data_IF_197423356762
#
_entry.id   IF_197423356762
#
_cell.length_a   1.000
_cell.length_b   1.000
_cell.length_c   1.000
_cell.angle_alpha   90.00
_cell.angle_beta   90.00
_cell.angle_gamma   90.00
#
_symmetry.space_group_name_H-M   'P 1'
#
loop_
_entity.id
_entity.type
_entity.pdbx_description
1 polymer ?
#
# COMPACT_ATOMS: atom_id res chain seq x y z
N UNK A 1 -16.04 11.69 -7.65
CA UNK A 1 -15.39 10.30 -6.37
C UNK A 1 -14.67 10.42 -5.59
N UNK A 2 -14.14 9.82 -4.93
CA UNK A 2 -13.36 9.57 -3.70
C UNK A 2 -11.75 9.65 -3.81
N UNK A 3 -11.14 9.77 -3.48
CA UNK A 3 -9.33 9.35 -3.21
C UNK A 3 -9.11 8.04 -3.68
N UNK A 4 -9.78 7.07 -3.30
CA UNK A 4 -10.16 5.81 -4.07
C UNK A 4 -10.50 5.39 -5.69
N UNK A 5 -11.46 6.08 -5.91
CA UNK A 5 -11.29 6.15 -7.59
C UNK A 5 -9.81 6.74 -8.31
N UNK A 6 -9.84 7.49 -7.76
CA UNK A 6 -8.28 8.04 -8.51
C UNK A 6 -7.13 7.12 -8.29
N UNK A 7 -7.31 6.45 -7.27
CA UNK A 7 -5.79 4.98 -6.92
C UNK A 7 -5.83 4.15 -8.29
N UNK A 8 -7.31 3.72 -8.39
CA UNK A 8 -7.73 2.61 -8.68
C UNK A 8 -7.67 3.19 -10.59
N UNK A 9 -8.08 3.96 -10.71
CA UNK A 9 -7.85 4.45 -12.18
C UNK A 9 -7.02 4.68 -12.59
N UNK A 10 -6.10 5.07 -11.44
CA UNK A 10 -4.49 5.01 -11.81
C UNK A 10 -3.57 4.10 -12.22
N UNK A 11 -4.02 2.82 -10.93
CA UNK A 11 -3.60 2.04 -11.37
C UNK A 11 -3.91 0.94 -12.13
N UNK A 12 -5.20 1.23 -12.88
CA UNK A 12 -5.86 0.24 -14.27
C UNK A 12 -5.55 0.85 -15.33
N UNK A 13 -5.32 1.86 -15.68
CA UNK A 13 -5.36 2.60 -16.47
C UNK A 13 -3.49 2.58 -17.09
N UNK A 14 -2.85 2.57 -15.66
CA UNK A 14 -1.18 2.20 -16.27
C UNK A 14 -1.08 0.93 -16.62
N UNK A 15 -1.55 -0.48 -16.21
CA UNK A 15 -1.69 -1.61 -16.40
C UNK A 15 -2.12 -2.16 -17.87
N UNK A 16 -3.49 -1.69 -18.13
CA UNK A 16 -4.36 -1.71 -19.48
C UNK A 16 -3.37 -1.00 -20.38
N UNK A 17 -2.57 0.17 -20.18
CA UNK A 17 -2.31 0.80 -21.32
C UNK A 17 -3.61 2.23 -21.75
N UNK A 18 -4.24 2.24 -21.09
CA UNK A 18 -5.89 2.96 -21.60
C UNK A 18 -5.56 4.34 -20.98
N UNK A 19 -5.58 5.46 -21.53
CA UNK A 19 -5.26 6.95 -20.99
C UNK A 19 -7.31 6.64 -19.95
N UNK A 20 -7.28 8.05 -19.29
CA UNK A 20 -8.56 8.73 -18.66
C UNK A 20 -8.54 9.76 -18.07
N UNK A 21 -9.70 10.32 -17.75
CA UNK A 21 -9.82 11.64 -17.32
C UNK A 21 -10.78 11.45 -16.18
N UNK A 22 -10.21 12.14 -15.29
CA UNK A 22 -11.55 12.34 -14.04
C UNK A 22 -11.70 13.36 -13.82
N UNK A 23 -12.92 14.01 -13.31
CA UNK A 23 -13.39 15.53 -12.94
C UNK A 23 -13.80 15.43 -11.47
N UNK A 24 -14.19 16.66 -10.97
CA UNK A 24 -14.75 16.88 -9.92
C UNK A 24 -14.13 15.69 -8.35
N UNK A 25 -12.66 15.73 -8.62
CA UNK A 25 -11.80 14.97 -7.74
C UNK A 25 -12.19 15.15 -6.49
N UNK A 26 -13.06 14.25 -5.36
CA UNK A 26 -13.02 14.69 -3.96
C UNK A 26 -14.73 15.85 -4.31
N UNK A 27 -15.05 15.91 -4.77
CA UNK A 27 -15.81 17.22 -4.58
C UNK A 27 -16.93 16.63 -3.38
N UNK A 28 -17.12 15.95 -2.73
CA UNK A 28 -18.15 15.46 -2.27
C UNK A 28 -17.14 15.50 -0.31
N UNK A 29 -15.85 16.17 -0.18
CA UNK A 29 -15.33 16.04 0.59
C UNK A 29 -15.14 17.72 1.13
N UNK A 30 -14.65 18.21 2.50
CA UNK A 30 -14.58 19.41 3.15
C UNK A 30 -13.33 20.30 2.12
N UNK A 31 -12.50 19.34 1.70
CA UNK A 31 -10.95 19.88 1.04
C UNK A 31 -11.39 19.13 -0.47
N UNK A 32 -12.44 19.41 -1.28
CA UNK A 32 -11.95 19.03 -2.88
C UNK A 32 -10.23 18.84 -3.15
N UNK A 33 -10.20 18.07 -4.24
CA UNK A 33 -9.04 17.30 -5.03
C UNK A 33 -8.15 16.64 -4.57
N UNK A 34 -6.91 16.92 -5.21
CA UNK A 34 -5.86 16.17 -4.84
C UNK A 34 -5.35 16.49 -3.72
N UNK A 35 -4.77 15.29 -3.62
CA UNK A 35 -3.56 15.24 -1.78
C UNK A 35 -2.44 15.10 -2.05
N UNK A 36 -1.79 15.55 -1.36
CA UNK A 36 -0.25 14.80 -1.36
C UNK A 36 0.01 13.39 -1.46
N UNK A 37 -0.53 12.71 -1.23
CA UNK A 37 -0.05 10.82 -1.66
C UNK A 37 -0.69 10.69 -2.77
N UNK A 38 -1.73 12.04 -3.27
CA UNK A 38 -2.59 11.62 -4.88
C UNK A 38 -1.09 11.96 -5.59
N UNK A 39 -0.95 13.30 -5.38
CA UNK A 39 0.34 13.67 -6.52
C UNK A 39 1.28 12.79 -5.81
N UNK A 40 1.67 12.19 -4.92
CA UNK A 40 3.34 11.55 -4.97
C UNK A 40 3.34 10.10 -5.63
N UNK A 41 1.65 9.51 -5.79
CA UNK A 41 1.15 8.28 -6.37
C UNK A 41 1.60 8.62 -7.88
N UNK A 42 0.99 9.40 -8.38
CA UNK A 42 0.97 9.89 -9.94
C UNK A 42 2.40 10.15 -10.35
N UNK A 43 3.40 11.09 -9.48
CA UNK A 43 5.05 11.30 -9.30
C UNK A 43 5.45 9.81 -9.69
N UNK A 44 5.72 9.07 -9.25
CA UNK A 44 6.24 7.32 -8.59
C UNK A 44 5.35 7.06 -10.07
N UNK A 45 4.20 7.15 -10.39
CA UNK A 45 3.81 6.79 -11.83
C UNK A 45 4.36 6.75 -13.33
N UNK A 46 4.71 8.36 -13.07
CA UNK A 46 5.68 8.86 -13.77
C UNK A 46 6.81 8.37 -14.91
N UNK A 47 7.59 8.09 -13.48
CA UNK A 47 8.92 7.69 -13.14
C UNK A 47 8.66 6.12 -13.52
N UNK A 48 7.29 5.57 -13.06
CA UNK A 48 7.54 4.01 -13.11
C UNK A 48 7.27 3.81 -14.77
N UNK A 49 6.45 4.42 -15.53
CA UNK A 49 6.12 4.27 -17.29
C UNK A 49 5.87 5.34 -17.55
N UNK A 50 6.59 6.47 -17.43
CA UNK A 50 6.98 8.09 -17.93
C UNK A 50 5.43 8.69 -18.82
N UNK A 51 4.26 8.42 -17.13
CA UNK A 51 2.99 8.67 -17.75
C UNK A 51 3.30 10.46 -18.34
N UNK A 52 2.06 10.35 -19.06
CA UNK A 52 1.89 12.16 -19.29
C UNK A 52 0.43 12.17 -18.66
N UNK A 53 0.41 13.74 -18.36
CA UNK A 53 -0.78 14.19 -17.27
C UNK A 53 -0.58 15.61 -17.98
N UNK A 54 -1.62 16.47 -17.74
CA UNK A 54 -1.96 17.58 -17.42
C UNK A 54 -1.63 18.06 -16.05
N UNK A 55 -1.15 19.51 -16.34
CA UNK A 55 -0.91 20.25 -15.18
C UNK A 55 -1.59 20.33 -14.39
N UNK A 56 -1.14 19.69 -12.68
CA UNK A 56 -1.64 19.14 -11.28
C UNK A 56 -1.05 19.72 -10.12
N UNK A 57 -1.73 20.07 -9.38
CA UNK A 57 -1.30 20.67 -7.97
C UNK A 57 -1.81 20.40 -7.02
N UNK A 58 -2.10 20.11 -5.96
CA UNK A 58 -2.38 20.52 -4.32
C UNK A 58 -3.62 21.23 -4.78
N UNK A 59 -5.00 20.26 -4.79
CA UNK A 59 -6.11 20.82 -4.84
C UNK A 59 -7.23 20.75 -6.15
N UNK A 60 -6.13 20.31 -7.14
CA UNK A 60 -6.47 20.12 -8.57
C UNK A 60 -7.55 18.97 -8.70
N UNK A 61 -9.20 19.68 -9.19
CA UNK A 61 -10.50 18.67 -9.36
C UNK A 61 -10.16 17.86 -10.69
N UNK A 62 -9.04 18.00 -11.59
CA UNK A 62 -9.33 17.18 -12.93
C UNK A 62 -7.55 17.17 -13.04
N UNK A 63 -8.02 15.65 -13.69
CA UNK A 63 -6.40 14.79 -13.87
C UNK A 63 -6.83 13.82 -15.54
N UNK A 64 -5.97 14.34 -16.18
CA UNK A 64 -5.58 13.75 -17.43
C UNK A 64 -4.35 12.68 -17.47
N UNK A 65 -4.52 11.88 -17.29
CA UNK A 65 -4.14 10.71 -17.27
C UNK A 65 -3.30 9.56 -18.68
N UNK A 66 -2.16 9.74 -18.97
CA UNK A 66 -2.20 8.74 -20.43
C UNK A 66 -0.60 7.68 -19.92
N UNK A 67 -0.98 6.49 -19.29
CA UNK A 67 0.30 6.12 -19.53
C UNK A 67 1.39 5.82 -20.38
N UNK A 68 2.54 5.12 -20.43
CA UNK A 68 3.25 4.67 -20.68
C UNK A 68 3.65 3.08 -20.71
N UNK A 69 4.65 2.92 -20.98
CA UNK A 69 5.04 1.62 -20.87
C UNK A 69 5.96 1.17 -19.25
N UNK A 70 5.52 0.13 -18.64
CA UNK A 70 6.11 0.05 -17.19
C UNK A 70 7.57 -0.57 -17.36
N UNK A 71 8.43 0.13 -16.70
CA UNK A 71 9.72 -0.05 -16.60
C UNK A 71 10.31 -1.10 -15.20
N UNK A 72 11.36 -1.56 -15.15
CA UNK A 72 12.21 -1.99 -14.19
C UNK A 72 12.73 -0.58 -13.46
N UNK A 73 13.48 -0.74 -12.27
CA UNK A 73 14.03 0.39 -11.65
C UNK A 73 14.15 0.78 -10.66
N UNK A 74 15.22 1.48 -9.62
CA UNK A 74 14.49 2.25 -8.26
C UNK A 74 14.14 3.34 -8.56
N UNK A 75 12.85 3.24 -7.15
CA UNK A 75 12.03 4.86 -7.66
C UNK A 75 12.10 5.32 -6.41
N UNK A 76 12.55 6.40 -5.83
CA UNK A 76 12.19 6.90 -4.52
C UNK A 76 11.30 8.07 -4.55
N UNK A 77 10.20 7.97 -3.70
CA UNK A 77 8.95 9.72 -3.35
C UNK A 77 9.01 9.83 -1.86
N UNK A 78 8.89 10.83 -1.63
CA UNK A 78 8.90 11.21 0.14
C UNK A 78 6.95 12.08 -0.15
N UNK A 79 6.33 11.49 0.65
CA UNK A 79 5.41 12.41 0.64
C UNK A 79 5.47 13.81 1.08
N UNK A 80 6.09 13.81 1.72
CA UNK A 80 6.24 15.41 2.79
C UNK A 80 5.63 15.46 3.73
N UNK A 81 4.82 14.50 3.80
CA UNK A 81 3.71 14.83 5.36
C UNK A 81 3.44 13.50 6.03
N UNK A 82 2.68 12.97 6.75
CA UNK A 82 2.82 11.48 7.48
C UNK A 82 1.60 10.80 6.20
N UNK A 83 1.10 11.93 5.01
CA UNK A 83 0.39 10.96 3.81
C UNK A 83 0.63 9.24 3.95
N UNK A 84 -0.04 8.55 3.77
CA UNK A 84 0.26 7.57 3.69
C UNK A 84 0.60 6.42 2.61
N UNK A 85 1.95 5.78 2.94
CA UNK A 85 2.54 4.42 1.98
C UNK A 85 1.64 3.82 1.68
N UNK A 86 0.96 3.39 2.57
CA UNK A 86 -0.47 2.25 2.00
C UNK A 86 -0.99 2.69 0.73
N UNK A 87 -2.07 4.09 1.28
CA UNK A 87 -2.56 4.24 0.16
C UNK A 87 -1.67 5.08 -1.09
N UNK A 88 -0.44 5.01 -1.53
CA UNK A 88 0.14 5.75 -2.15
C UNK A 88 0.19 4.28 -3.20
N UNK A 89 0.66 2.77 -2.39
CA UNK A 89 0.97 1.78 -2.72
C UNK A 89 -0.27 0.52 -3.54
N UNK A 90 -1.55 1.70 -3.20
CA UNK A 90 -2.64 0.78 -3.67
C UNK A 90 -2.57 1.12 -5.10
N UNK A 91 -1.95 2.49 -5.60
CA UNK A 91 -2.04 2.68 -7.22
C UNK A 91 -0.88 2.14 -7.81
N UNK A 92 0.16 2.28 -7.13
CA UNK A 92 1.51 1.49 -8.00
C UNK A 92 2.13 -0.06 -7.86
N UNK A 93 1.54 -0.72 -6.98
CA UNK A 93 1.81 -1.77 -6.85
C UNK A 93 1.22 -3.03 -7.79
N UNK A 94 0.19 -2.76 -8.03
CA UNK A 94 -0.48 -3.60 -8.73
C UNK A 94 0.22 -3.44 -10.36
N UNK A 95 0.31 -2.27 -10.82
CA UNK A 95 1.01 -2.29 -12.13
C UNK A 95 2.58 -2.64 -12.35
N UNK A 96 3.19 -2.35 -10.99
CA UNK A 96 4.74 -2.86 -10.83
C UNK A 96 5.26 -4.64 -10.66
N UNK A 97 3.80 -5.01 -10.16
CA UNK A 97 4.20 -6.97 -10.05
C UNK A 97 4.41 -7.00 -11.35
N UNK A 98 4.16 -6.18 -12.91
CA UNK A 98 4.07 -7.07 -14.18
C UNK A 98 4.96 -5.84 -15.28
N UNK A 99 5.71 -5.44 -14.51
CA UNK A 99 6.96 -4.88 -15.15
C UNK A 99 8.02 -5.59 -15.93
N UNK A 100 8.85 -4.26 -16.50
CA UNK A 100 9.56 -5.62 -17.57
C UNK A 100 11.03 -5.72 -16.78
N UNK A 101 10.79 -5.88 -15.52
CA UNK A 101 12.20 -6.58 -14.70
C UNK A 101 11.74 -6.58 -13.30
N UNK A 102 12.68 -6.34 -12.37
CA UNK A 102 12.85 -5.80 -10.68
C UNK A 102 12.44 -4.38 -10.62
N UNK A 103 11.41 -3.95 -9.65
CA UNK A 103 10.94 -2.65 -9.36
C UNK A 103 11.97 -2.49 -7.57
N UNK A 104 11.85 -1.56 -6.96
CA UNK A 104 12.55 -1.00 -5.90
C UNK A 104 11.69 0.40 -6.01
N UNK A 105 10.79 -0.03 -4.65
CA UNK A 105 10.47 1.73 -4.03
C UNK A 105 11.09 2.22 -2.76
N UNK A 106 11.64 3.14 -2.38
CA UNK A 106 11.84 3.77 -1.24
C UNK A 106 11.24 4.82 -0.72
N UNK A 107 9.89 4.73 -0.43
CA UNK A 107 9.24 5.66 0.22
C UNK A 107 8.76 6.39 1.23
N UNK A 108 9.02 7.59 1.79
CA UNK A 108 8.87 8.21 2.84
C UNK A 108 7.46 8.54 3.05
N UNK A 109 6.64 8.26 4.26
CA UNK A 109 5.63 9.54 4.72
C UNK A 109 4.56 8.34 6.10
N UNK A 110 3.83 8.75 6.20
CA UNK A 110 2.98 7.99 7.31
C UNK A 110 3.09 6.64 7.15
N UNK A 111 3.32 5.40 8.14
CA UNK A 111 3.39 4.03 7.93
C UNK A 111 1.68 3.42 8.33
N UNK A 112 1.04 4.66 9.30
CA UNK A 112 -0.37 4.46 9.84
C UNK A 112 -0.96 5.60 10.23
N UNK A 113 -1.96 5.21 10.00
CA UNK A 113 -3.09 6.49 10.34
C UNK A 113 -4.68 6.04 10.34
N UNK A 114 -5.30 7.43 10.48
CA UNK A 114 -6.65 7.18 11.01
C UNK A 114 -7.09 6.97 9.41
N UNK A 115 -8.10 6.14 9.17
CA UNK A 115 -8.67 5.94 7.83
C UNK A 115 -8.21 5.62 6.30
N UNK A 116 -6.68 4.66 7.06
CA UNK A 116 -5.77 3.96 6.22
C UNK A 116 -5.48 2.51 6.46
N UNK A 117 -5.38 1.32 5.92
CA UNK A 117 -4.85 0.68 6.33
C UNK A 117 -3.15 0.56 6.23
N UNK A 118 -2.28 0.11 7.44
CA UNK A 118 -1.51 0.31 7.73
C UNK A 118 -0.62 -0.15 6.91
N UNK A 119 0.79 -0.14 6.82
CA UNK A 119 1.95 -1.08 5.95
C UNK A 119 2.13 -2.09 6.75
N UNK A 120 1.80 -2.36 8.16
CA UNK A 120 1.51 -3.69 8.73
C UNK A 120 0.54 -4.67 8.04
N UNK A 121 -0.52 -4.05 8.04
CA UNK A 121 -2.02 -4.69 7.01
C UNK A 121 -1.37 -5.12 6.15
N UNK A 122 -0.85 -4.22 5.01
CA UNK A 122 -0.55 -4.43 3.98
C UNK A 122 0.33 -5.77 3.82
N UNK A 123 1.65 -5.89 4.74
CA UNK A 123 2.59 -7.11 4.93
C UNK A 123 2.35 -8.04 5.14
N UNK A 124 1.19 -8.21 6.26
CA UNK A 124 0.77 -9.03 6.87
C UNK A 124 -0.49 -9.93 6.37
N UNK A 125 -1.42 -9.19 5.84
CA UNK A 125 -2.53 -9.68 4.93
C UNK A 125 -3.12 -9.46 3.52
N UNK A 126 -2.04 -8.49 3.07
CA UNK A 126 -2.96 -8.40 1.54
C UNK A 126 -1.88 -9.00 1.00
N UNK A 127 -0.01 -8.55 1.58
CA UNK A 127 0.95 -9.21 0.14
C UNK A 127 0.62 -10.86 0.01
N UNK A 128 0.60 -11.33 0.99
CA UNK A 128 0.41 -13.36 0.66
C UNK A 128 -0.46 -13.09 -0.04
N UNK A 129 -1.68 -13.00 -0.67
CA UNK A 129 -2.30 -12.92 -1.63
C UNK A 129 -1.79 -12.67 -3.08
N UNK A 130 -0.91 -11.57 -2.81
CA UNK A 130 -0.59 -11.08 -3.89
C UNK A 130 0.86 -11.87 -4.25
N UNK A 131 1.62 -12.28 -3.62
CA UNK A 131 2.83 -13.29 -4.03
C UNK A 131 2.84 -14.30 -5.25
N UNK A 132 1.26 -14.80 -5.26
CA UNK A 132 0.87 -15.74 -6.42
C UNK A 132 1.47 -14.88 -7.75
N UNK A 133 1.41 -14.16 -8.28
CA UNK A 133 1.69 -13.05 -9.09
C UNK A 133 3.15 -12.82 -9.24
N UNK A 134 4.35 -12.85 -8.25
CA UNK A 134 5.63 -12.56 -8.36
C UNK A 134 6.46 -13.39 -7.96
N UNK A 135 7.93 -13.60 -8.57
CA UNK A 135 8.79 -14.25 -8.05
C UNK A 135 9.38 -13.55 -6.75
N UNK A 136 9.32 -12.82 -6.23
CA UNK A 136 9.12 -11.68 -4.88
C UNK A 136 8.31 -10.69 -5.06
N UNK A 137 7.89 -10.47 -3.88
CA UNK A 137 7.10 -9.67 -3.30
C UNK A 137 7.22 -9.34 -1.32
N UNK A 138 8.03 -8.10 -1.05
CA UNK A 138 8.99 -7.90 0.35
C UNK A 138 8.06 -6.48 0.42
N UNK A 139 7.63 -6.07 1.32
CA UNK A 139 8.02 -4.74 1.88
C UNK A 139 8.73 -5.10 3.68
N UNK A 140 9.36 -3.94 3.37
CA UNK A 140 10.34 -3.62 4.55
C UNK A 140 10.04 -2.30 5.44
N UNK A 141 9.33 -2.03 6.65
CA UNK A 141 9.67 -1.06 7.25
C UNK A 141 10.67 -0.57 7.98
N UNK A 142 11.71 0.31 7.24
CA UNK A 142 13.08 0.80 7.88
C UNK A 142 12.88 1.86 9.09
N UNK A 143 11.59 2.27 8.82
CA UNK A 143 11.63 3.58 9.92
C UNK A 143 10.19 3.73 10.34
N UNK A 144 9.11 3.79 11.44
CA UNK A 144 8.08 4.32 11.58
C UNK A 144 7.30 5.61 10.92
N UNK A 145 6.65 5.97 10.97
CA UNK A 145 6.13 7.48 10.20
C UNK A 145 4.73 7.59 11.13
N UNK A 146 4.08 8.21 12.10
CA UNK A 146 3.00 8.67 12.64
C UNK A 146 2.83 9.97 12.03
N UNK A 147 0.86 10.52 12.48
CA UNK A 147 0.99 11.94 12.34
C UNK A 147 1.43 12.85 13.50
N UNK A 148 1.73 14.00 13.05
CA UNK A 148 1.56 14.64 12.28
C UNK A 148 2.81 14.46 10.99
N UNK A 149 3.73 14.42 11.30
CA UNK A 149 5.49 14.85 10.75
C UNK A 149 5.37 13.61 9.63
N UNK A 150 5.31 12.81 9.81
CA UNK A 150 5.22 10.94 8.74
C UNK A 150 6.31 10.85 9.41
N UNK A 151 7.80 10.78 8.01
CA UNK A 151 8.97 10.38 7.83
C UNK A 151 9.23 8.95 8.25
N UNK A 152 8.27 8.09 8.33
CA UNK A 152 8.85 6.30 8.03
C UNK A 152 8.96 6.49 6.46
N UNK A 153 10.12 5.19 6.95
CA UNK A 153 10.56 4.78 5.19
C UNK A 153 10.68 3.36 5.51
N UNK A 154 9.80 3.02 4.23
CA UNK A 154 9.40 1.35 3.64
C UNK A 154 10.14 1.37 2.29
N UNK A 155 10.88 0.45 2.12
CA UNK A 155 11.22 -0.30 0.98
C UNK A 155 10.74 -1.16 0.59
N UNK A 156 9.71 -1.39 -0.81
CA UNK A 156 9.35 -2.57 -1.57
C UNK A 156 9.75 -2.65 -2.62
N UNK A 157 10.49 -4.04 -2.26
CA UNK A 157 10.71 -4.93 -3.72
C UNK A 157 9.60 -5.47 -4.34
N UNK A 158 9.56 -5.48 -5.73
CA UNK A 158 9.00 -6.51 -6.86
C UNK A 158 9.52 -7.43 -7.40
N UNK A 159 9.51 -8.69 -8.12
CA UNK A 159 10.02 -9.39 -8.81
C UNK A 159 9.17 -9.90 -9.70
N UNK A 160 8.69 -9.48 -10.97
CA UNK A 160 7.92 -9.96 -11.57
C UNK A 160 7.91 -11.93 -12.11
N UNK A 161 7.08 -11.87 -11.98
CA UNK A 161 6.76 -13.28 -12.74
C UNK A 161 6.29 -13.28 -13.95
N UNK A 162 5.40 -12.35 -14.25
CA UNK A 162 5.15 -12.53 -15.78
C UNK A 162 5.17 -10.94 -16.01
N UNK A 163 5.76 -10.36 -17.09
CA UNK A 163 6.07 -9.11 -17.78
C UNK A 163 5.32 -8.89 -18.93
N UNK A 164 4.33 -7.67 -18.99
CA UNK A 164 3.34 -7.12 -20.06
C UNK A 164 4.00 -7.05 -20.61
N UNK A 165 5.29 -6.36 -21.14
CA UNK A 165 6.08 -6.13 -21.71
C UNK A 165 6.21 -7.55 -22.75
N UNK A 166 5.87 -8.79 -22.37
CA UNK A 166 5.85 -10.10 -23.45
C UNK A 166 4.88 -10.02 -24.04
N UNK A 167 3.55 -9.77 -23.94
CA UNK A 167 2.37 -9.59 -24.25
C UNK A 167 2.00 -8.26 -25.06
N UNK A 168 0.91 -8.87 -26.44
CA UNK A 168 0.71 -7.59 -27.11
C UNK A 168 -0.11 -6.84 -26.51
N UNK A 169 -1.13 -6.94 -25.35
CA UNK A 169 -1.68 -5.79 -24.64
C UNK A 169 -2.14 -6.80 -23.07
N UNK A 170 -3.20 -6.39 -22.37
CA UNK A 170 -3.40 -6.47 -20.92
C UNK A 170 -4.29 -7.59 -21.23
N UNK A 171 -5.11 -7.08 -21.95
CA UNK A 171 -5.90 -9.15 -22.39
C UNK A 171 -5.57 -10.19 -22.62
N UNK A 172 -4.49 -10.41 -23.48
CA UNK A 172 -4.15 -11.65 -23.81
C UNK A 172 -2.83 -12.02 -22.21
N UNK A 173 -2.51 -11.05 -21.47
CA UNK A 173 -1.85 -11.18 -19.96
C UNK A 173 -2.70 -11.43 -19.19
N UNK A 174 -4.07 -11.17 -19.81
CA UNK A 174 -4.94 -11.65 -18.44
C UNK A 174 -5.50 -13.51 -18.65
N UNK A 175 -5.67 -13.57 -20.07
CA UNK A 175 -5.60 -14.84 -20.24
C UNK A 175 -4.91 -15.77 -19.50
N UNK A 176 -3.91 -15.47 -19.86
CA UNK A 176 -2.07 -16.57 -19.13
C UNK A 176 -2.55 -16.31 -17.86
N UNK A 177 -2.58 -15.40 -17.15
CA UNK A 177 -2.61 -15.15 -15.49
C UNK A 177 -4.04 -16.23 -14.92
N UNK A 178 -5.24 -16.58 -15.56
CA UNK A 178 -6.72 -16.97 -15.86
C UNK A 178 -6.36 -18.06 -15.72
N UNK A 179 -5.57 -19.03 -16.75
CA UNK A 179 -4.79 -20.22 -16.67
C UNK A 179 -3.73 -21.00 -15.96
N UNK A 180 -2.72 -19.74 -15.50
CA UNK A 180 -1.38 -20.41 -14.82
C UNK A 180 -2.00 -19.52 -13.09
N UNK A 181 -2.62 -19.37 -12.67
CA UNK A 181 -2.74 -18.55 -11.20
C UNK A 181 -4.18 -19.19 -11.30
N UNK A 182 -4.03 -20.20 -10.25
CA UNK A 182 -5.20 -20.57 -9.27
C UNK A 182 -6.34 -19.68 -8.95
N UNK A 183 -7.72 -19.47 -9.32
CA UNK A 183 -8.94 -18.60 -8.89
C UNK A 183 -8.25 -17.90 -6.98
N UNK A 184 -8.55 -17.52 -7.04
CA UNK A 184 -9.03 -17.07 -5.30
C UNK A 184 -10.47 -16.98 -4.82
N UNK A 185 -10.33 -18.36 -4.38
CA UNK A 185 -12.16 -17.96 -3.86
C UNK A 185 -11.86 -18.09 -2.03
N UNK A 186 -12.73 -16.71 -1.83
CA UNK A 186 -12.68 -16.79 -0.15
C UNK A 186 -13.92 -16.61 0.26
N UNK A 187 -14.81 -17.61 -0.04
CA UNK A 187 -16.67 -17.75 0.26
C UNK A 187 -16.50 -18.12 1.74
N UNK A 188 -15.67 -19.02 2.23
CA UNK A 188 -16.07 -19.80 3.46
C UNK A 188 -14.97 -19.28 4.22
N UNK A 189 -15.48 -19.03 5.46
CA UNK A 189 -14.89 -18.27 6.78
C UNK A 189 -13.69 -19.49 7.09
N UNK A 190 -13.91 -20.75 7.25
CA UNK A 190 -12.67 -21.54 7.84
C UNK A 190 -12.93 -21.61 9.33
N UNK A 191 -12.17 -22.47 10.09
CA UNK A 191 -11.88 -22.50 11.35
C UNK A 191 -10.73 -21.53 11.44
N UNK A 192 -11.01 -20.77 12.94
CA UNK A 192 -10.37 -19.84 13.62
C UNK A 192 -8.86 -20.77 14.28
N UNK A 193 -7.83 -20.84 13.55
CA UNK A 193 -6.38 -21.63 14.23
C UNK A 193 -5.92 -20.94 15.27
N UNK A 194 -5.87 -19.81 14.67
CA UNK A 194 -4.79 -18.66 15.64
C UNK A 194 -4.88 -17.10 15.32
N UNK A 195 -4.80 -16.03 16.67
CA UNK A 195 -4.72 -14.75 15.89
C UNK A 195 -3.42 -14.42 16.25
N UNK A 196 -2.66 -13.46 15.45
CA UNK A 196 -1.42 -13.16 15.15
C UNK A 196 -2.02 -11.40 15.15
N UNK A 197 -0.81 -10.64 15.94
CA UNK A 197 -0.65 -9.48 15.74
C UNK A 197 0.55 -8.94 15.92
N UNK A 198 0.65 -7.39 15.78
CA UNK A 198 1.87 -6.59 16.15
C UNK A 198 1.76 -4.87 16.72
N UNK A 199 1.93 -5.04 17.65
CA UNK A 199 2.09 -3.53 18.03
C UNK A 199 3.07 -2.80 17.90
N UNK A 200 3.11 -1.79 16.94
CA UNK A 200 4.18 -0.70 17.19
C UNK A 200 3.93 0.36 17.57
N UNK A 201 5.43 1.30 18.14
CA UNK A 201 5.04 1.96 19.02
C UNK A 201 5.79 3.20 19.39
N UNK A 202 6.25 4.18 19.02
CA UNK A 202 7.27 4.82 19.09
C UNK A 202 8.23 5.06 20.40
N UNK A 203 9.19 4.76 20.62
CA UNK A 203 10.17 4.71 21.46
C UNK A 203 10.24 5.26 22.23
N UNK A 204 9.71 6.93 22.10
CA UNK A 204 9.05 8.08 23.46
C UNK A 204 8.12 7.51 24.47
N UNK A 205 7.84 6.37 24.08
CA UNK A 205 6.46 5.65 24.82
C UNK A 205 6.94 4.87 25.58
N UNK A 206 8.08 4.21 25.64
CA UNK A 206 8.75 2.93 25.94
C UNK A 206 8.68 2.89 27.16
N UNK A 207 9.15 3.48 27.82
CA UNK A 207 9.25 3.95 29.62
C UNK A 207 7.76 3.48 30.38
N UNK A 208 7.11 4.13 29.22
CA UNK A 208 5.40 4.20 30.16
C UNK A 208 4.93 2.68 29.49
N UNK A 209 5.49 1.54 29.34
CA UNK A 209 5.30 0.45 28.45
C UNK A 209 3.64 0.46 27.83
N UNK A 210 3.84 1.40 26.81
CA UNK A 210 2.40 1.33 26.26
C UNK A 210 2.26 0.30 25.29
N UNK A 211 3.00 -0.22 24.65
CA UNK A 211 3.21 -1.46 23.69
C UNK A 211 2.87 -2.61 24.33
N UNK A 212 3.21 -2.75 25.57
CA UNK A 212 2.63 -4.12 26.60
C UNK A 212 1.33 -3.81 27.18
N UNK A 213 1.00 -2.87 27.26
CA UNK A 213 -0.21 -2.37 27.79
C UNK A 213 -1.26 -2.77 26.33
N UNK A 214 -1.18 -2.41 25.37
CA UNK A 214 -1.88 -2.05 23.99
C UNK A 214 -2.28 -3.77 24.28
N UNK A 215 -0.86 -4.95 24.29
CA UNK A 215 -0.68 -6.04 24.07
C UNK A 215 -1.76 -7.04 24.61
N UNK A 216 -1.57 -6.42 25.83
CA UNK A 216 -2.28 -7.45 27.14
C UNK A 216 -3.72 -6.95 27.21
N UNK A 217 -4.16 -5.49 26.46
CA UNK A 217 -5.47 -5.69 26.73
C UNK A 217 -5.83 -6.20 25.30
N UNK A 218 -5.28 -6.27 24.42
CA UNK A 218 -5.72 -6.81 23.21
C UNK A 218 -6.36 -8.49 23.26
N UNK A 219 -4.87 -9.45 24.31
CA UNK A 219 -4.78 -10.60 24.60
C UNK A 219 -6.49 -10.60 25.85
N UNK A 220 -6.23 -10.05 26.24
CA UNK A 220 -7.73 -10.20 27.40
C UNK A 220 -9.25 -10.30 26.55
N UNK A 221 -9.19 -9.65 25.80
CA UNK A 221 -10.15 -9.50 24.73
C UNK A 221 -10.40 -10.37 24.15
N UNK A 222 -9.25 -10.74 23.70
CA UNK A 222 -9.07 -11.63 22.49
C UNK A 222 -9.29 -13.68 23.32
N UNK A 223 -9.25 -13.35 24.22
CA UNK A 223 -9.38 -15.16 24.86
C UNK A 223 -10.57 -15.62 25.00
N UNK A 224 -11.64 -15.12 24.93
CA UNK A 224 -12.92 -15.65 24.41
C UNK A 224 -13.28 -16.54 22.72
N UNK A 225 -11.77 -16.21 21.93
CA UNK A 225 -11.86 -17.20 21.17
C UNK A 225 -11.15 -18.35 21.30
N UNK A 226 -10.88 -18.97 22.47
CA UNK A 226 -10.35 -20.14 22.29
C UNK A 226 -8.80 -20.84 21.83
N UNK A 227 -8.14 -19.55 21.18
CA UNK A 227 -7.10 -19.99 20.05
C UNK A 227 -5.98 -19.61 20.91
N UNK A 228 -4.72 -20.02 20.41
CA UNK A 228 -3.56 -19.41 20.53
C UNK A 228 -3.50 -17.85 19.74
N UNK A 229 -2.92 -17.08 20.84
CA UNK A 229 -2.93 -15.53 20.42
C UNK A 229 -0.96 -15.31 20.38
N UNK A 230 -0.71 -14.80 19.37
CA UNK A 230 0.87 -14.29 19.35
C UNK A 230 0.75 -12.85 18.80
N UNK A 231 0.87 -11.56 19.71
CA UNK A 231 1.24 -10.58 19.65
C UNK A 231 2.47 -10.08 19.62
N UNK A 232 3.16 -9.51 18.88
CA UNK A 232 4.69 -8.88 19.38
C UNK A 232 4.47 -7.05 19.62
N UNK A 233 5.55 -6.92 20.16
CA UNK A 233 5.62 -5.49 20.52
C UNK A 233 6.72 -5.02 19.94
N UNK A 234 6.58 -3.81 18.98
CA UNK A 234 7.65 -3.04 18.59
C UNK A 234 7.80 -1.63 18.86
N UNK A 235 9.04 -1.19 19.07
CA UNK A 235 9.65 0.59 19.76
C UNK A 235 10.71 0.53 18.80
N UNK A 236 10.01 1.72 18.41
CA UNK A 236 11.13 2.45 16.82
C UNK A 236 11.32 4.13 17.47
N UNK A 237 12.28 4.39 16.82
CA UNK A 237 12.35 5.98 16.60
C UNK A 237 11.55 6.13 15.35
N UNK A 238 10.87 7.28 15.89
CA UNK A 238 9.57 8.21 14.82
C UNK A 238 10.14 10.18 15.01
N UNK A 239 9.62 11.10 13.76
CA UNK A 239 9.45 12.06 14.06
C UNK A 239 8.32 12.69 14.81
N UNK A 240 7.36 11.64 14.95
CA UNK A 240 6.18 11.82 16.26
C UNK A 240 5.87 10.65 16.99
N UNK A 241 5.21 10.68 18.00
CA UNK A 241 4.77 9.91 19.02
C UNK A 241 3.39 9.30 18.43
N UNK A 242 3.61 8.13 18.57
CA UNK A 242 2.67 7.62 18.05
C UNK A 242 2.50 5.79 18.04
N UNK A 243 1.40 5.30 18.04
CA UNK A 243 1.41 3.73 17.70
C UNK A 243 -0.20 3.16 16.74
N UNK A 244 0.17 1.76 16.95
CA UNK A 244 -1.41 1.13 16.54
C UNK A 244 -1.03 -0.62 16.82
N UNK A 245 -1.49 -0.87 16.98
CA UNK A 245 -2.18 -2.22 16.92
C UNK A 245 -2.72 -2.82 15.37
N UNK A 246 -2.44 -4.01 14.90
CA UNK A 246 -2.69 -4.81 13.81
C UNK A 246 -2.90 -6.19 14.45
N UNK A 247 -4.61 -6.95 13.88
CA UNK A 247 -4.18 -8.43 14.17
C UNK A 247 -5.06 -9.04 13.12
N UNK A 248 -4.99 -10.22 13.01
CA UNK A 248 -5.40 -11.10 11.83
C UNK A 248 -5.31 -12.48 12.37
N UNK A 249 -6.37 -13.23 12.11
CA UNK A 249 -7.06 -14.64 12.12
C UNK A 249 -5.85 -15.28 10.98
N UNK A 250 -5.48 -16.08 11.14
CA UNK A 250 -5.00 -17.72 10.76
C UNK A 250 -5.33 -19.15 10.62
#
# INVERSE_FOLDING_TARGET
GGGALVRTALALSTLTGKPFTVNKIRSGRPTPGLKAQHLSTITLLKLLCDAKTNEISLGSTTLNYNPGMIKRGKFTVDIGTAGSISLLLQGVLLPSMFSSGKVTFTLFGGTCGKWQASVDYLQNILLPHLQRFTKKLQVKVLKRGYFPRGGGEVVVEVSPKFSLKKYPDFGSLYEELSFMIPKITLIEKGDLAQIRGVVNVSRELSNNEVGERIKKSAEVHLRKNEVPISIRVEYSNSKSVGGEIVLWAV
#
